data_IF_874017226155
#
_entry.id   IF_874017226155
#
_cell.length_a   1.000
_cell.length_b   1.000
_cell.length_c   1.000
_cell.angle_alpha   90.00
_cell.angle_beta   90.00
_cell.angle_gamma   90.00
#
_symmetry.space_group_name_H-M   'P 1'
#
loop_
_entity.id
_entity.type
_entity.pdbx_description
1 polymer ?
2 non-polymer ?
3 non-polymer ?
4 non-polymer ?
5 water ?
#
# COMPACT_ATOMS: atom_id res chain seq x y z
N UNK A 10 -12.96 -15.25 13.64
CA UNK A 10 -12.11 -16.31 13.02
C UNK A 10 -11.41 -15.80 11.76
N UNK A 11 -10.86 -14.59 11.84
CA UNK A 11 -10.21 -13.96 10.69
C UNK A 11 -8.90 -14.63 10.30
N UNK A 12 -8.60 -14.65 8.99
CA UNK A 12 -7.31 -15.17 8.54
C UNK A 12 -6.51 -14.07 7.84
N UNK A 13 -5.24 -14.37 7.58
CA UNK A 13 -4.34 -13.50 6.86
C UNK A 13 -3.90 -14.21 5.59
N UNK A 14 -4.10 -13.53 4.46
CA UNK A 14 -3.81 -14.11 3.15
C UNK A 14 -2.85 -13.18 2.38
N UNK A 15 -1.69 -13.71 2.00
CA UNK A 15 -0.80 -12.94 1.15
C UNK A 15 -0.67 -13.57 -0.22
N UNK A 16 -0.95 -12.78 -1.25
CA UNK A 16 -0.84 -13.30 -2.62
C UNK A 16 0.51 -12.94 -3.20
N UNK A 17 1.18 -13.90 -3.80
CA UNK A 17 2.47 -13.64 -4.41
C UNK A 17 2.29 -13.84 -5.89
N UNK A 18 2.24 -12.74 -6.63
CA UNK A 18 1.86 -12.79 -8.03
C UNK A 18 3.08 -12.63 -8.96
N UNK A 19 3.25 -13.62 -9.82
CA UNK A 19 4.22 -13.58 -10.90
C UNK A 19 3.84 -12.47 -11.88
N UNK A 20 4.73 -11.48 -12.06
CA UNK A 20 4.54 -10.45 -13.08
C UNK A 20 5.67 -10.45 -14.14
N UNK A 21 6.36 -11.57 -14.29
CA UNK A 21 7.35 -11.69 -15.38
C UNK A 21 6.65 -11.66 -16.75
N UNK A 22 7.45 -11.45 -17.81
CA UNK A 22 6.95 -11.30 -19.19
C UNK A 22 6.07 -12.45 -19.66
N UNK A 23 6.38 -13.66 -19.21
CA UNK A 23 5.61 -14.83 -19.62
C UNK A 23 4.11 -14.73 -19.20
N UNK A 25 2.23 -12.32 -19.72
CA UNK A 25 1.50 -11.63 -20.78
C UNK A 25 1.02 -12.58 -21.87
N UNK A 26 1.43 -13.85 -21.81
CA UNK A 26 0.87 -14.84 -22.74
C UNK A 26 -0.66 -14.84 -22.61
N UNK A 27 -1.34 -15.12 -23.72
CA UNK A 27 -2.80 -15.02 -23.81
C UNK A 27 -3.49 -16.38 -24.05
N UNK A 28 -2.92 -17.43 -23.45
CA UNK A 28 -3.50 -18.78 -23.47
C UNK A 28 -4.56 -19.00 -22.39
N UNK A 29 -4.71 -18.01 -21.52
CA UNK A 29 -5.90 -17.91 -20.68
C UNK A 29 -6.35 -16.45 -20.84
N UNK A 30 -7.66 -16.21 -20.83
CA UNK A 30 -8.22 -14.93 -21.23
C UNK A 30 -8.42 -13.96 -20.06
N UNK A 31 -8.12 -12.66 -20.27
CA UNK A 31 -7.49 -12.02 -21.45
C UNK A 31 -5.97 -12.26 -21.56
N UNK A 32 -5.31 -12.53 -20.44
CA UNK A 32 -3.90 -12.95 -20.41
C UNK A 32 -3.72 -13.68 -19.09
N UNK A 33 -2.57 -14.32 -18.88
CA UNK A 33 -2.30 -15.00 -17.62
C UNK A 33 -2.38 -13.99 -16.49
N UNK A 34 -1.76 -12.83 -16.68
CA UNK A 34 -1.71 -11.83 -15.63
C UNK A 34 -3.09 -11.21 -15.36
N UNK A 35 -3.81 -10.88 -16.42
CA UNK A 35 -5.09 -10.17 -16.26
C UNK A 35 -6.16 -11.12 -15.66
N UNK A 36 -6.13 -12.38 -16.07
CA UNK A 36 -6.92 -13.43 -15.44
C UNK A 36 -6.56 -13.58 -13.96
N UNK A 37 -5.27 -13.57 -13.63
CA UNK A 37 -4.89 -13.62 -12.21
C UNK A 37 -5.48 -12.45 -11.43
N UNK A 38 -5.44 -11.25 -11.99
CA UNK A 38 -5.98 -10.09 -11.30
C UNK A 38 -7.49 -10.20 -11.06
N UNK A 39 -8.19 -10.67 -12.08
CA UNK A 39 -9.63 -10.85 -11.97
C UNK A 39 -9.99 -11.89 -10.92
N UNK A 40 -9.19 -12.96 -10.84
CA UNK A 40 -9.35 -13.99 -9.81
C UNK A 40 -9.10 -13.42 -8.41
N UNK A 41 -8.04 -12.62 -8.28
CA UNK A 41 -7.70 -12.02 -6.98
C UNK A 41 -8.80 -11.08 -6.49
N UNK A 42 -9.32 -10.27 -7.40
CA UNK A 42 -10.41 -9.36 -7.10
C UNK A 42 -11.60 -10.15 -6.54
N UNK A 43 -11.91 -11.29 -7.13
CA UNK A 43 -13.04 -12.10 -6.65
C UNK A 43 -12.71 -12.82 -5.33
N UNK A 44 -11.45 -13.22 -5.16
CA UNK A 44 -10.98 -13.76 -3.92
C UNK A 44 -11.19 -12.74 -2.78
N UNK A 45 -10.81 -11.48 -3.00
CA UNK A 45 -10.97 -10.41 -2.00
C UNK A 45 -12.46 -10.15 -1.64
N UNK A 46 -13.34 -10.20 -2.64
CA UNK A 46 -14.79 -10.07 -2.42
C UNK A 46 -15.32 -11.13 -1.47
N UNK A 47 -14.66 -12.28 -1.40
CA UNK A 47 -15.13 -13.38 -0.54
C UNK A 47 -14.58 -13.29 0.89
N UNK A 48 -13.62 -12.40 1.12
CA UNK A 48 -13.04 -12.23 2.45
C UNK A 48 -14.04 -11.53 3.34
N UNK A 49 -14.01 -11.84 4.64
CA UNK A 49 -14.93 -11.18 5.56
C UNK A 49 -14.20 -10.42 6.67
N UNK A 50 -13.75 -11.10 7.72
CA UNK A 50 -13.05 -10.39 8.81
C UNK A 50 -11.53 -10.44 8.60
N UNK A 51 -11.11 -10.52 7.34
CA UNK A 51 -9.76 -11.02 7.04
C UNK A 51 -8.79 -9.94 6.59
N UNK A 52 -7.51 -10.28 6.58
CA UNK A 52 -6.50 -9.37 6.04
C UNK A 52 -5.84 -9.95 4.81
N UNK A 53 -5.50 -9.06 3.89
CA UNK A 53 -4.91 -9.43 2.64
C UNK A 53 -3.71 -8.56 2.36
N UNK A 54 -2.67 -9.19 1.81
CA UNK A 54 -1.48 -8.48 1.36
C UNK A 54 -1.09 -9.00 -0.01
N UNK A 56 2.31 -9.37 -2.92
CA UNK A 56 3.70 -9.26 -3.35
C UNK A 56 3.71 -9.52 -4.83
N UNK A 57 4.49 -8.75 -5.59
CA UNK A 57 4.69 -9.05 -7.00
C UNK A 57 6.13 -9.53 -7.17
N UNK A 58 6.38 -10.43 -8.12
CA UNK A 58 7.74 -10.91 -8.34
C UNK A 58 8.02 -11.21 -9.79
N UNK A 59 9.30 -11.05 -10.13
CA UNK A 59 9.83 -11.64 -11.34
C UNK A 59 11.22 -12.11 -10.95
N UNK A 60 12.27 -11.42 -11.40
CA UNK A 60 13.64 -11.70 -10.94
C UNK A 60 13.88 -11.29 -9.49
N UNK A 61 13.15 -10.29 -9.02
CA UNK A 61 13.10 -9.89 -7.60
C UNK A 61 11.65 -9.95 -7.13
N UNK A 62 11.44 -9.81 -5.82
CA UNK A 62 10.11 -9.71 -5.23
C UNK A 62 9.97 -8.44 -4.39
N UNK A 63 8.81 -7.80 -4.44
CA UNK A 63 8.55 -6.72 -3.51
C UNK A 63 7.09 -6.68 -3.06
N UNK A 64 6.86 -6.01 -1.94
CA UNK A 64 5.54 -5.84 -1.38
C UNK A 64 4.75 -4.80 -2.15
N UNK A 65 3.65 -5.23 -2.74
CA UNK A 65 2.79 -4.32 -3.52
C UNK A 65 1.74 -3.76 -2.59
N UNK A 66 1.21 -4.60 -1.72
CA UNK A 66 0.19 -4.21 -0.75
C UNK A 66 0.52 -4.80 0.62
N UNK A 67 0.80 -3.94 1.61
CA UNK A 67 1.00 -4.42 2.99
C UNK A 67 -0.31 -4.95 3.51
N UNK A 68 -0.21 -5.97 4.36
CA UNK A 68 -1.36 -6.69 4.86
C UNK A 68 -2.40 -5.73 5.46
N UNK A 69 -3.65 -5.86 5.02
CA UNK A 69 -4.66 -4.85 5.34
C UNK A 69 -6.06 -5.45 5.31
N UNK A 70 -6.97 -4.84 6.08
CA UNK A 70 -8.38 -5.18 6.01
C UNK A 70 -9.11 -4.22 5.05
N UNK A 71 -8.37 -3.30 4.43
CA UNK A 71 -8.97 -2.30 3.56
C UNK A 71 -9.13 -2.87 2.14
N UNK A 72 -10.29 -3.47 1.86
CA UNK A 72 -10.47 -4.21 0.58
C UNK A 72 -10.66 -3.29 -0.61
N UNK A 73 -11.24 -2.12 -0.36
CA UNK A 73 -11.35 -1.10 -1.39
C UNK A 73 -9.98 -0.71 -1.93
N UNK A 74 -9.04 -0.41 -1.03
CA UNK A 74 -7.68 -0.07 -1.45
C UNK A 74 -6.97 -1.28 -2.07
N UNK A 75 -7.22 -2.47 -1.54
CA UNK A 75 -6.61 -3.69 -2.05
C UNK A 75 -6.90 -3.86 -3.54
N UNK A 76 -8.16 -3.67 -3.91
CA UNK A 76 -8.58 -3.74 -5.31
C UNK A 76 -7.95 -2.65 -6.20
N UNK A 78 -4.99 -1.21 -5.65
CA UNK A 78 -3.56 -1.61 -5.76
C UNK A 78 -3.36 -2.73 -6.78
N UNK A 79 -4.38 -3.56 -6.91
CA UNK A 79 -4.38 -4.65 -7.87
C UNK A 79 -4.33 -4.09 -9.28
N UNK A 80 -5.15 -3.07 -9.54
CA UNK A 80 -5.28 -2.49 -10.87
C UNK A 80 -3.96 -1.93 -11.44
N UNK A 81 -3.11 -1.41 -10.57
CA UNK A 81 -1.86 -0.79 -11.01
C UNK A 81 -0.74 -1.82 -11.34
N UNK A 82 -0.98 -3.10 -11.06
CA UNK A 82 0.01 -4.14 -11.29
C UNK A 82 0.26 -4.41 -12.79
N UNK A 83 1.53 -4.32 -13.21
CA UNK A 83 1.95 -4.74 -14.56
C UNK A 83 3.44 -5.12 -14.50
N UNK A 84 3.94 -5.84 -15.54
CA UNK A 84 5.33 -6.32 -15.54
C UNK A 84 6.38 -5.21 -15.42
N UNK A 85 6.06 -4.00 -15.88
CA UNK A 85 7.01 -2.88 -15.78
C UNK A 85 7.33 -2.48 -14.33
N UNK A 86 6.54 -2.94 -13.36
CA UNK A 86 6.92 -2.72 -11.94
C UNK A 86 8.28 -3.32 -11.59
N UNK A 87 8.67 -4.40 -12.27
CA UNK A 87 9.98 -5.04 -12.03
C UNK A 87 10.68 -5.29 -13.35
N UNK A 88 11.86 -4.69 -13.53
CA UNK A 88 12.62 -4.90 -14.78
C UNK A 88 13.49 -6.16 -14.80
N UNK A 89 14.12 -6.51 -13.68
CA UNK A 89 14.90 -7.75 -13.58
C UNK A 89 14.03 -8.98 -13.84
N UNK A 90 14.39 -9.77 -14.85
CA UNK A 90 13.57 -10.93 -15.19
C UNK A 90 14.00 -12.18 -14.41
N UNK A 91 13.10 -13.16 -14.33
CA UNK A 91 13.34 -14.39 -13.56
C UNK A 91 12.04 -14.84 -12.95
N UNK A 92 12.09 -15.91 -12.16
CA UNK A 92 10.91 -16.49 -11.55
C UNK A 92 11.24 -16.78 -10.09
N UNK A 93 11.38 -15.71 -9.30
CA UNK A 93 11.89 -15.82 -7.93
C UNK A 93 10.79 -16.15 -6.91
N UNK A 94 10.20 -17.33 -7.06
CA UNK A 94 9.10 -17.79 -6.20
C UNK A 94 9.55 -17.93 -4.73
N UNK A 95 10.75 -18.47 -4.50
CA UNK A 95 11.32 -18.60 -3.15
C UNK A 95 11.46 -17.28 -2.42
N UNK A 96 12.08 -16.29 -3.06
CA UNK A 96 12.16 -14.94 -2.52
C UNK A 96 10.76 -14.37 -2.17
N UNK A 97 9.77 -14.62 -3.04
CA UNK A 97 8.42 -14.10 -2.78
C UNK A 97 7.77 -14.77 -1.55
N UNK A 98 7.90 -16.10 -1.47
CA UNK A 98 7.38 -16.84 -0.33
C UNK A 98 8.07 -16.40 0.96
N UNK A 99 9.39 -16.23 0.90
CA UNK A 99 10.17 -15.82 2.10
C UNK A 99 9.75 -14.42 2.53
N UNK A 100 9.56 -13.52 1.57
CA UNK A 100 9.07 -12.17 1.88
C UNK A 100 7.66 -12.25 2.49
N UNK A 101 6.80 -13.10 1.92
CA UNK A 101 5.45 -13.26 2.49
C UNK A 101 5.46 -13.70 3.95
N UNK A 102 6.30 -14.68 4.29
CA UNK A 102 6.37 -15.14 5.68
C UNK A 102 6.79 -14.04 6.66
N UNK A 103 7.63 -13.11 6.22
CA UNK A 103 8.01 -11.95 7.05
C UNK A 103 6.91 -10.87 7.15
N UNK A 104 5.83 -10.99 6.39
CA UNK A 104 4.90 -9.88 6.18
C UNK A 104 3.57 -10.04 6.94
N UNK A 105 3.43 -11.18 7.63
CA UNK A 105 2.21 -11.46 8.38
C UNK A 105 2.30 -10.73 9.70
N UNK A 106 1.17 -10.51 10.37
CA UNK A 106 1.19 -9.94 11.71
C UNK A 106 1.86 -10.92 12.69
N UNK A 107 2.40 -10.41 13.81
CA UNK A 107 3.06 -11.24 14.82
C UNK A 107 2.09 -12.17 15.56
N UNK A 108 0.82 -11.76 15.63
CA UNK A 108 -0.22 -12.45 16.40
C UNK A 108 -0.27 -13.98 16.19
N UNK A 109 -0.10 -14.74 17.27
CA UNK A 109 -0.25 -16.22 17.20
C UNK A 109 -1.72 -16.64 17.30
N UNK A 110 -2.04 -17.83 16.77
CA UNK A 110 -3.41 -18.35 16.77
C UNK A 110 -4.23 -17.99 15.54
N UNK A 111 -3.57 -17.50 14.50
CA UNK A 111 -4.27 -17.00 13.32
C UNK A 111 -3.93 -17.86 12.09
N UNK A 112 -4.96 -18.28 11.36
CA UNK A 112 -4.77 -19.01 10.10
C UNK A 112 -4.11 -18.10 9.08
N UNK A 113 -3.08 -18.62 8.40
CA UNK A 113 -2.34 -17.82 7.45
C UNK A 113 -2.05 -18.60 6.19
N UNK A 114 -2.27 -17.96 5.05
CA UNK A 114 -2.01 -18.59 3.75
C UNK A 114 -1.18 -17.69 2.84
N UNK A 115 -0.30 -18.31 2.06
CA UNK A 115 0.40 -17.65 0.97
C UNK A 115 -0.13 -18.28 -0.30
N UNK A 116 -0.58 -17.46 -1.25
CA UNK A 116 -1.13 -17.97 -2.51
C UNK A 116 -0.26 -17.48 -3.64
N UNK A 117 0.53 -18.40 -4.20
CA UNK A 117 1.43 -18.09 -5.29
C UNK A 117 0.66 -18.30 -6.58
N UNK A 118 0.65 -17.28 -7.43
CA UNK A 118 0.00 -17.36 -8.74
C UNK A 118 1.03 -17.18 -9.85
N UNK A 119 1.27 -18.22 -10.63
CA UNK A 119 2.44 -18.23 -11.52
C UNK A 119 2.29 -19.27 -12.64
N UNK A 120 3.10 -19.17 -13.69
CA UNK A 120 3.23 -20.29 -14.62
C UNK A 120 4.35 -21.26 -14.17
N UNK A 121 5.02 -20.94 -13.05
CA UNK A 121 6.04 -21.83 -12.44
C UNK A 121 7.22 -22.16 -13.37
N UNK A 122 7.44 -21.28 -14.35
CA UNK A 122 8.37 -21.55 -15.42
C UNK A 122 9.80 -21.09 -15.13
N UNK A 123 10.76 -21.98 -15.40
CA UNK A 123 12.19 -21.68 -15.25
C UNK A 123 12.59 -21.14 -13.87
N UNK A 124 12.00 -21.68 -12.81
CA UNK A 124 12.45 -21.33 -11.46
C UNK A 124 13.78 -22.03 -11.20
N UNK A 125 14.76 -21.28 -10.69
CA UNK A 125 16.14 -21.80 -10.44
C UNK A 125 16.36 -22.62 -9.15
N UNK A 126 15.36 -22.70 -8.28
CA UNK A 126 15.52 -23.42 -7.02
C UNK A 126 15.38 -22.54 -5.80
N UNK A 127 14.86 -23.11 -4.72
CA UNK A 127 14.61 -22.37 -3.50
C UNK A 127 13.13 -22.36 -3.11
N UNK A 128 12.24 -22.42 -4.10
CA UNK A 128 10.80 -22.30 -3.82
C UNK A 128 10.26 -23.40 -2.88
N UNK A 129 10.67 -24.64 -3.11
CA UNK A 129 10.17 -25.77 -2.34
C UNK A 129 10.67 -25.69 -0.87
N UNK A 130 11.94 -25.34 -0.68
CA UNK A 130 12.52 -25.11 0.64
C UNK A 130 11.81 -23.94 1.33
N UNK A 131 11.59 -22.85 0.59
CA UNK A 131 10.87 -21.71 1.13
C UNK A 131 9.46 -22.09 1.58
N UNK A 132 8.77 -22.92 0.79
CA UNK A 132 7.40 -23.33 1.11
C UNK A 132 7.36 -24.24 2.34
N UNK A 133 8.34 -25.12 2.43
CA UNK A 133 8.48 -25.99 3.59
C UNK A 133 8.71 -25.15 4.86
N UNK A 134 9.64 -24.18 4.79
CA UNK A 134 9.89 -23.27 5.94
C UNK A 134 8.65 -22.47 6.34
N UNK A 135 7.83 -22.05 5.36
CA UNK A 135 6.55 -21.37 5.69
C UNK A 135 5.64 -22.32 6.42
N UNK A 136 5.54 -23.56 5.90
CA UNK A 136 4.70 -24.60 6.51
C UNK A 136 5.07 -24.90 7.96
N UNK A 137 6.36 -24.86 8.27
CA UNK A 137 6.85 -25.10 9.64
C UNK A 137 6.51 -23.95 10.61
N UNK A 138 6.11 -22.82 10.04
CA UNK A 138 5.63 -21.68 10.83
C UNK A 138 4.09 -21.63 10.87
N UNK A 139 3.46 -22.70 10.40
CA UNK A 139 2.01 -22.78 10.37
C UNK A 139 1.33 -22.03 9.22
N UNK A 140 2.11 -21.64 8.20
CA UNK A 140 1.56 -20.93 7.05
C UNK A 140 1.32 -21.93 5.90
N UNK A 141 0.13 -21.95 5.31
CA UNK A 141 -0.11 -22.88 4.23
C UNK A 141 0.11 -22.23 2.87
N UNK A 142 1.01 -22.82 2.09
CA UNK A 142 1.34 -22.27 0.78
C UNK A 142 0.59 -23.02 -0.31
N UNK A 143 -0.26 -22.28 -1.02
CA UNK A 143 -0.99 -22.80 -2.19
C UNK A 143 -0.47 -22.20 -3.48
N UNK A 144 -0.69 -22.91 -4.60
CA UNK A 144 -0.22 -22.45 -5.91
C UNK A 144 -1.34 -22.60 -6.95
N UNK A 145 -1.60 -21.50 -7.65
CA UNK A 145 -2.54 -21.45 -8.75
C UNK A 145 -1.71 -21.34 -10.00
N UNK A 146 -1.79 -22.38 -10.81
CA UNK A 146 -0.92 -22.48 -11.98
C UNK A 146 -1.68 -21.92 -13.16
N UNK A 147 -1.12 -20.90 -13.80
CA UNK A 147 -1.80 -20.26 -14.91
C UNK A 147 -1.08 -20.61 -16.20
N UNK A 148 -1.86 -20.89 -17.24
CA UNK A 148 -1.32 -21.08 -18.58
C UNK A 148 -1.46 -22.51 -19.06
N UNK A 150 0.25 -26.02 -20.25
CA UNK A 150 1.47 -26.83 -20.26
C UNK A 150 2.07 -27.00 -21.68
N UNK A 151 1.19 -27.00 -22.70
CA UNK A 151 1.55 -27.19 -24.10
C UNK A 151 2.21 -25.95 -24.74
N UNK A 152 2.17 -24.78 -24.07
CA UNK A 152 2.96 -23.63 -24.50
C UNK A 152 2.21 -22.54 -25.26
N UNK A 153 2.63 -21.29 -25.09
CA UNK A 153 2.04 -20.19 -25.84
C UNK A 153 3.10 -19.13 -26.18
N UNK A 154 2.94 -18.41 -27.31
CA UNK A 154 3.85 -17.28 -27.52
C UNK A 154 3.37 -16.08 -26.70
N UNK A 155 4.15 -15.02 -26.65
CA UNK A 155 3.83 -13.84 -25.85
C UNK A 155 3.65 -12.61 -26.74
N UNK A 156 2.39 -12.17 -26.95
CA UNK A 156 2.21 -11.06 -27.89
C UNK A 156 2.80 -9.78 -27.32
N UNK A 157 3.22 -8.88 -28.21
CA UNK A 157 3.76 -7.58 -27.80
C UNK A 157 2.66 -6.55 -28.03
N UNK A 158 2.30 -5.87 -26.95
CA UNK A 158 1.28 -4.81 -26.95
C UNK A 158 1.41 -3.85 -28.13
N UNK A 159 0.29 -3.57 -28.78
CA UNK A 159 0.22 -2.58 -29.87
C UNK A 159 0.64 -3.10 -31.23
N UNK A 160 1.38 -4.22 -31.23
CA UNK A 160 1.93 -4.80 -32.46
C UNK A 160 1.24 -6.11 -32.82
N UNK A 161 1.65 -6.69 -33.94
CA UNK A 161 1.28 -8.05 -34.30
C UNK A 161 2.50 -8.98 -34.15
N UNK A 162 3.51 -8.50 -33.42
CA UNK A 162 4.70 -9.32 -33.11
C UNK A 162 4.63 -10.00 -31.72
N UNK A 163 5.66 -10.81 -31.45
CA UNK A 163 5.73 -11.63 -30.24
C UNK A 163 7.12 -11.48 -29.63
N UNK A 164 7.21 -11.67 -28.33
CA UNK A 164 8.50 -11.56 -27.64
C UNK A 164 9.48 -12.58 -28.21
N UNK A 165 10.72 -12.12 -28.37
CA UNK A 165 11.78 -12.91 -28.99
C UNK A 165 12.99 -12.98 -28.07
N UNK A 166 13.70 -14.11 -28.14
CA UNK A 166 14.93 -14.28 -27.39
C UNK A 166 16.06 -13.48 -28.04
N UNK A 167 17.25 -13.57 -27.46
CA UNK A 167 18.42 -12.83 -27.92
C UNK A 167 18.70 -13.09 -29.40
N UNK A 168 18.55 -14.35 -29.80
CA UNK A 168 18.87 -14.80 -31.16
C UNK A 168 17.76 -14.49 -32.16
N UNK A 169 16.65 -13.93 -31.68
CA UNK A 169 15.56 -13.54 -32.55
C UNK A 169 14.43 -14.56 -32.65
N UNK A 170 14.49 -15.62 -31.85
CA UNK A 170 13.46 -16.66 -31.91
C UNK A 170 12.25 -16.36 -31.04
N UNK A 171 11.07 -16.64 -31.56
CA UNK A 171 9.83 -16.54 -30.80
C UNK A 171 9.90 -17.36 -29.50
N UNK A 172 9.64 -16.68 -28.39
CA UNK A 172 9.58 -17.32 -27.07
C UNK A 172 8.26 -18.06 -26.92
N UNK A 173 8.31 -19.32 -26.49
CA UNK A 173 7.11 -20.07 -26.15
C UNK A 173 7.21 -20.38 -24.65
N UNK A 174 6.17 -20.00 -23.91
CA UNK A 174 6.15 -20.19 -22.45
C UNK A 174 5.12 -21.25 -22.04
N UNK A 175 5.51 -22.14 -21.15
CA UNK A 175 4.64 -23.24 -20.71
C UNK A 175 4.38 -23.12 -19.22
N UNK A 176 3.17 -23.51 -18.81
CA UNK A 176 2.94 -23.76 -17.39
C UNK A 176 3.75 -24.98 -16.98
N UNK A 177 4.48 -24.90 -15.87
CA UNK A 177 5.15 -26.07 -15.31
C UNK A 177 4.34 -26.52 -14.12
N UNK A 178 3.44 -27.46 -14.40
CA UNK A 178 2.51 -27.98 -13.40
C UNK A 178 3.28 -28.73 -12.32
N UNK A 179 4.31 -29.48 -12.73
CA UNK A 179 5.09 -30.28 -11.78
C UNK A 179 5.72 -29.41 -10.69
N UNK A 181 4.81 -26.33 -9.76
CA UNK A 181 3.74 -25.75 -8.95
C UNK A 181 3.24 -26.74 -7.90
N UNK A 182 3.10 -28.00 -8.31
CA UNK A 182 2.62 -29.05 -7.43
C UNK A 182 3.56 -29.37 -6.27
N UNK A 183 4.87 -29.39 -6.52
CA UNK A 183 5.87 -29.67 -5.46
C UNK A 183 5.80 -28.58 -4.40
N UNK A 184 5.69 -27.32 -4.86
CA UNK A 184 5.64 -26.16 -3.96
C UNK A 184 4.41 -26.27 -3.06
N UNK A 185 3.24 -26.55 -3.64
CA UNK A 185 2.00 -26.62 -2.87
C UNK A 185 2.00 -27.80 -1.90
N UNK A 186 2.52 -28.95 -2.35
CA UNK A 186 2.59 -30.12 -1.48
C UNK A 186 3.41 -29.85 -0.20
N UNK A 187 4.65 -29.41 -0.38
CA UNK A 187 5.54 -29.16 0.73
C UNK A 187 5.09 -27.95 1.55
N UNK A 188 4.34 -27.05 0.91
CA UNK A 188 3.76 -25.90 1.58
C UNK A 188 2.45 -26.20 2.29
N UNK A 189 1.95 -27.42 2.14
CA UNK A 189 0.73 -27.88 2.82
C UNK A 189 -0.54 -27.12 2.38
N UNK A 190 -0.52 -26.62 1.14
CA UNK A 190 -1.69 -25.98 0.58
C UNK A 190 -2.23 -26.82 -0.56
N UNK A 191 -2.91 -26.17 -1.48
CA UNK A 191 -3.46 -26.88 -2.62
C UNK A 191 -2.85 -26.37 -3.92
N UNK A 192 -2.84 -27.22 -4.95
CA UNK A 192 -2.50 -26.79 -6.29
C UNK A 192 -3.78 -26.83 -7.13
N UNK A 193 -4.02 -25.77 -7.90
CA UNK A 193 -5.10 -25.79 -8.86
C UNK A 193 -4.65 -25.08 -10.13
N UNK A 194 -5.04 -25.64 -11.26
CA UNK A 194 -4.77 -25.01 -12.54
C UNK A 194 -5.84 -23.98 -12.82
N UNK A 195 -5.40 -22.82 -13.27
CA UNK A 195 -6.31 -21.78 -13.63
C UNK A 195 -6.64 -22.00 -15.12
N UNK A 196 -7.92 -22.10 -15.45
CA UNK A 196 -8.37 -22.05 -16.85
C UNK A 196 -9.40 -20.91 -17.03
N UNK A 197 -10.24 -20.98 -18.06
CA UNK A 197 -11.16 -19.87 -18.34
C UNK A 197 -12.39 -19.78 -17.44
N UNK A 198 -12.70 -20.86 -16.72
CA UNK A 198 -13.82 -20.86 -15.80
C UNK A 198 -13.43 -20.20 -14.47
N UNK A 199 -14.40 -20.16 -13.54
CA UNK A 199 -14.20 -19.62 -12.20
C UNK A 199 -13.73 -20.70 -11.22
N UNK A 200 -13.39 -21.87 -11.75
CA UNK A 200 -13.05 -23.04 -10.93
C UNK A 200 -11.89 -22.82 -9.95
N UNK A 201 -10.81 -22.21 -10.42
CA UNK A 201 -9.66 -21.97 -9.56
C UNK A 201 -10.00 -21.02 -8.40
N UNK A 202 -10.72 -19.94 -8.72
CA UNK A 202 -11.07 -18.95 -7.71
C UNK A 202 -11.92 -19.57 -6.62
N UNK A 203 -12.87 -20.41 -7.01
CA UNK A 203 -13.77 -21.01 -6.04
C UNK A 203 -13.05 -22.06 -5.20
N UNK A 204 -12.16 -22.84 -5.82
CA UNK A 204 -11.35 -23.78 -5.09
C UNK A 204 -10.51 -23.09 -4.00
N UNK A 205 -9.83 -22.00 -4.37
CA UNK A 205 -8.96 -21.33 -3.41
C UNK A 205 -9.78 -20.62 -2.34
N UNK A 206 -10.88 -19.98 -2.70
CA UNK A 206 -11.74 -19.34 -1.70
C UNK A 206 -12.32 -20.38 -0.72
N UNK A 207 -12.56 -21.59 -1.22
CA UNK A 207 -13.03 -22.69 -0.39
C UNK A 207 -11.95 -23.08 0.61
N UNK A 208 -10.72 -23.16 0.13
CA UNK A 208 -9.57 -23.51 0.97
C UNK A 208 -9.37 -22.47 2.07
N UNK A 209 -9.46 -21.19 1.70
CA UNK A 209 -9.37 -20.09 2.66
C UNK A 209 -10.48 -20.18 3.71
N UNK A 210 -11.74 -20.40 3.27
CA UNK A 210 -12.88 -20.60 4.18
C UNK A 210 -12.72 -21.78 5.13
N UNK A 211 -12.16 -22.88 4.63
CA UNK A 211 -11.90 -24.09 5.39
C UNK A 211 -10.85 -23.81 6.49
N UNK A 213 -10.23 -20.81 7.84
CA UNK A 213 -10.84 -19.87 8.79
C UNK A 213 -11.75 -20.57 9.79
N UNK A 214 -12.36 -21.67 9.37
CA UNK A 214 -13.31 -22.38 10.20
C UNK A 214 -12.67 -23.46 11.09
N UNK A 215 -11.44 -23.83 10.76
CA UNK A 215 -10.69 -24.76 11.59
C UNK A 215 -9.70 -24.01 12.47
N UNK B 11 -4.46 -1.27 21.76
CA UNK B 11 -4.05 -0.97 20.36
C UNK B 11 -4.92 0.06 19.66
N UNK B 12 -4.30 1.03 19.00
CA UNK B 12 -5.00 2.11 18.27
C UNK B 12 -4.75 2.09 16.75
N UNK B 13 -5.50 2.93 16.02
CA UNK B 13 -5.36 3.11 14.58
C UNK B 13 -5.09 4.59 14.27
N UNK B 14 -4.03 4.84 13.51
CA UNK B 14 -3.64 6.21 13.20
C UNK B 14 -3.58 6.34 11.71
N UNK B 15 -4.31 7.30 11.17
CA UNK B 15 -4.20 7.60 9.75
C UNK B 15 -3.61 8.98 9.54
N UNK B 16 -2.45 9.03 8.86
CA UNK B 16 -1.80 10.30 8.52
C UNK B 16 -2.37 10.86 7.20
N UNK B 17 -2.71 12.15 7.18
CA UNK B 17 -3.16 12.82 5.97
C UNK B 17 -2.12 13.87 5.67
N UNK B 18 -1.26 13.57 4.70
CA UNK B 18 -0.09 14.38 4.43
C UNK B 18 -0.32 15.22 3.18
N UNK B 19 -0.17 16.53 3.34
CA UNK B 19 -0.23 17.50 2.27
C UNK B 19 1.04 17.27 1.43
N UNK B 20 0.86 16.97 0.14
CA UNK B 20 1.98 16.89 -0.78
C UNK B 20 1.86 17.92 -1.90
N UNK B 21 1.11 19.00 -1.66
CA UNK B 21 1.04 20.09 -2.64
C UNK B 21 2.42 20.73 -2.78
N UNK B 22 2.61 21.52 -3.85
CA UNK B 22 3.90 22.13 -4.18
C UNK B 22 4.48 22.99 -3.06
N UNK B 23 3.60 23.62 -2.27
CA UNK B 23 4.05 24.49 -1.19
C UNK B 23 4.89 23.73 -0.16
N UNK B 25 7.31 21.92 -0.62
CA UNK B 25 8.72 21.90 -1.02
C UNK B 25 9.46 23.16 -0.56
N UNK B 26 8.75 24.09 0.08
CA UNK B 26 9.39 25.25 0.71
C UNK B 26 10.40 24.76 1.73
N UNK B 27 11.47 25.53 1.91
CA UNK B 27 12.56 25.11 2.79
C UNK B 27 12.71 25.99 4.03
N UNK B 28 11.59 26.47 4.57
CA UNK B 28 11.60 27.23 5.84
C UNK B 28 11.59 26.32 7.11
N UNK B 29 11.51 25.01 6.89
CA UNK B 29 11.82 23.98 7.91
C UNK B 29 12.75 23.06 7.13
N UNK B 30 13.76 22.47 7.78
CA UNK B 30 14.81 21.71 7.08
C UNK B 30 14.55 20.21 6.97
N UNK B 31 14.92 19.57 5.83
CA UNK B 31 15.44 20.20 4.60
C UNK B 31 14.32 20.83 3.75
N UNK B 32 13.09 20.35 3.91
CA UNK B 32 11.90 21.01 3.39
C UNK B 32 10.72 20.63 4.29
N UNK B 33 9.58 21.31 4.08
CA UNK B 33 8.39 21.00 4.84
C UNK B 33 8.05 19.52 4.67
N UNK B 34 8.01 19.06 3.42
CA UNK B 34 7.69 17.67 3.12
C UNK B 34 8.67 16.67 3.73
N UNK B 35 9.97 16.92 3.59
CA UNK B 35 10.97 15.96 4.10
C UNK B 35 11.01 15.96 5.63
N UNK B 36 10.76 17.11 6.27
CA UNK B 36 10.61 17.14 7.72
C UNK B 36 9.39 16.31 8.14
N UNK B 37 8.30 16.45 7.39
CA UNK B 37 7.08 15.73 7.67
C UNK B 37 7.28 14.22 7.56
N UNK B 38 8.06 13.78 6.58
CA UNK B 38 8.36 12.37 6.39
C UNK B 38 9.26 11.80 7.52
N UNK B 39 10.22 12.60 7.96
CA UNK B 39 11.05 12.25 9.13
C UNK B 39 10.17 12.04 10.37
N UNK B 40 9.30 13.00 10.62
CA UNK B 40 8.42 12.96 11.78
C UNK B 40 7.48 11.74 11.76
N UNK B 41 6.92 11.42 10.57
CA UNK B 41 6.07 10.25 10.41
C UNK B 41 6.81 8.94 10.71
N UNK B 42 8.02 8.82 10.16
CA UNK B 42 8.87 7.66 10.36
C UNK B 42 9.12 7.44 11.85
N UNK B 43 9.49 8.52 12.53
CA UNK B 43 9.73 8.50 13.96
C UNK B 43 8.43 8.22 14.74
N UNK B 44 7.32 8.77 14.26
CA UNK B 44 6.02 8.51 14.85
C UNK B 44 5.77 7.01 14.79
N UNK B 45 5.99 6.42 13.60
CA UNK B 45 5.80 4.98 13.39
C UNK B 45 6.67 4.13 14.36
N UNK B 46 7.91 4.55 14.58
CA UNK B 46 8.82 3.88 15.50
C UNK B 46 8.32 3.80 16.95
N UNK B 47 7.49 4.76 17.36
CA UNK B 47 6.96 4.80 18.73
C UNK B 47 5.68 3.98 18.88
N UNK B 48 5.11 3.52 17.76
CA UNK B 48 3.88 2.69 17.82
C UNK B 48 4.17 1.31 18.39
N UNK B 49 3.19 0.70 19.05
CA UNK B 49 3.41 -0.63 19.63
C UNK B 49 2.68 -1.76 18.88
N UNK B 50 1.46 -2.09 19.30
CA UNK B 50 0.69 -3.09 18.58
C UNK B 50 -0.45 -2.42 17.80
N UNK B 51 -0.12 -1.37 17.06
CA UNK B 51 -1.12 -0.50 16.46
C UNK B 51 -1.18 -0.66 14.94
N UNK B 52 -2.04 0.10 14.29
CA UNK B 52 -2.11 0.06 12.84
C UNK B 52 -1.98 1.50 12.34
N UNK B 53 -1.35 1.65 11.19
CA UNK B 53 -1.15 2.98 10.62
C UNK B 53 -1.51 2.96 9.13
N UNK B 54 -2.15 4.03 8.66
CA UNK B 54 -2.44 4.21 7.24
C UNK B 54 -2.00 5.61 6.83
N UNK B 56 -2.75 8.81 3.88
CA UNK B 56 -3.40 9.48 2.75
C UNK B 56 -2.48 10.64 2.33
N UNK B 57 -2.36 10.86 1.02
CA UNK B 57 -1.68 12.06 0.52
C UNK B 57 -2.73 12.91 -0.17
N UNK B 58 -2.55 14.22 -0.14
CA UNK B 58 -3.53 15.10 -0.76
C UNK B 58 -2.88 16.36 -1.32
N UNK B 59 -3.46 16.87 -2.40
CA UNK B 59 -3.25 18.26 -2.81
C UNK B 59 -4.63 18.74 -3.25
N UNK B 60 -4.87 18.80 -4.56
CA UNK B 60 -6.23 19.15 -5.05
C UNK B 60 -7.22 18.01 -4.90
N UNK B 61 -6.70 16.78 -4.93
CA UNK B 61 -7.44 15.55 -4.59
C UNK B 61 -6.72 14.86 -3.42
N UNK B 62 -7.37 13.85 -2.85
CA UNK B 62 -6.75 12.96 -1.85
C UNK B 62 -6.83 11.51 -2.30
N UNK B 63 -5.80 10.74 -1.98
CA UNK B 63 -5.82 9.32 -2.20
C UNK B 63 -5.04 8.55 -1.12
N UNK B 64 -5.43 7.30 -0.98
CA UNK B 64 -4.79 6.39 -0.03
C UNK B 64 -3.44 5.95 -0.53
N UNK B 65 -2.39 6.38 0.17
CA UNK B 65 -1.05 6.04 -0.22
C UNK B 65 -0.69 4.70 0.45
N UNK B 66 -1.10 4.52 1.70
CA UNK B 66 -0.83 3.30 2.44
C UNK B 66 -2.10 2.83 3.13
N UNK B 67 -2.67 1.71 2.70
CA UNK B 67 -3.85 1.20 3.39
C UNK B 67 -3.50 0.79 4.81
N UNK B 68 -4.47 0.90 5.71
CA UNK B 68 -4.22 0.71 7.15
C UNK B 68 -3.58 -0.68 7.44
N UNK B 69 -2.43 -0.67 8.11
CA UNK B 69 -1.62 -1.87 8.25
C UNK B 69 -0.81 -1.86 9.55
N UNK B 70 -0.47 -3.06 10.03
CA UNK B 70 0.45 -3.23 11.15
C UNK B 70 1.87 -3.49 10.64
N UNK B 71 2.05 -3.50 9.31
CA UNK B 71 3.36 -3.79 8.75
C UNK B 71 4.20 -2.49 8.70
N UNK B 72 4.99 -2.21 9.75
CA UNK B 72 5.69 -0.93 9.90
C UNK B 72 6.89 -0.82 8.94
N UNK B 73 7.49 -1.96 8.61
CA UNK B 73 8.59 -1.97 7.65
C UNK B 73 8.09 -1.48 6.29
N UNK B 74 6.96 -2.00 5.82
CA UNK B 74 6.38 -1.54 4.57
C UNK B 74 5.88 -0.11 4.66
N UNK B 75 5.26 0.25 5.79
CA UNK B 75 4.82 1.62 6.02
C UNK B 75 5.93 2.65 5.77
N UNK B 76 7.13 2.36 6.28
CA UNK B 76 8.26 3.27 6.09
C UNK B 76 8.75 3.31 4.63
N UNK B 78 6.80 2.82 1.97
CA UNK B 78 5.77 3.61 1.27
C UNK B 78 5.89 5.10 1.57
N UNK B 79 6.27 5.40 2.80
CA UNK B 79 6.51 6.78 3.23
C UNK B 79 7.63 7.42 2.41
N UNK B 80 8.76 6.71 2.31
CA UNK B 80 9.95 7.27 1.66
C UNK B 80 9.77 7.54 0.16
N UNK B 81 8.80 6.89 -0.48
CA UNK B 81 8.50 7.16 -1.91
C UNK B 81 7.49 8.30 -2.21
N UNK B 82 7.03 9.01 -1.18
CA UNK B 82 6.04 10.07 -1.39
C UNK B 82 6.69 11.33 -1.98
N UNK B 83 6.10 11.90 -3.03
CA UNK B 83 6.56 13.20 -3.54
C UNK B 83 5.36 13.93 -4.16
N UNK B 84 5.47 15.25 -4.42
CA UNK B 84 4.33 15.97 -4.99
C UNK B 84 3.86 15.43 -6.35
N UNK B 85 4.74 14.76 -7.09
CA UNK B 85 4.37 14.18 -8.38
C UNK B 85 3.31 13.07 -8.31
N UNK B 86 3.07 12.53 -7.13
CA UNK B 86 1.96 11.59 -6.96
C UNK B 86 0.59 12.21 -7.30
N UNK B 87 0.46 13.53 -7.12
CA UNK B 87 -0.82 14.21 -7.43
C UNK B 87 -0.61 15.43 -8.31
N UNK B 88 -1.24 15.44 -9.48
CA UNK B 88 -1.07 16.57 -10.39
C UNK B 88 -2.02 17.74 -10.07
N UNK B 89 -3.26 17.44 -9.69
CA UNK B 89 -4.23 18.50 -9.38
C UNK B 89 -3.82 19.24 -8.11
N UNK B 90 -3.75 20.55 -8.19
CA UNK B 90 -3.29 21.36 -7.06
C UNK B 90 -4.45 21.98 -6.29
N UNK B 91 -4.15 22.43 -5.07
CA UNK B 91 -5.13 22.89 -4.10
C UNK B 91 -4.76 22.31 -2.74
N UNK B 92 -5.64 22.48 -1.75
CA UNK B 92 -5.34 22.05 -0.40
C UNK B 92 -6.58 21.38 0.18
N UNK B 93 -6.90 20.19 -0.32
CA UNK B 93 -8.21 19.55 -0.07
C UNK B 93 -8.22 18.78 1.25
N UNK B 94 -8.10 19.50 2.36
CA UNK B 94 -7.99 18.89 3.68
C UNK B 94 -9.27 18.15 4.05
N UNK B 95 -10.41 18.78 3.74
CA UNK B 95 -11.72 18.17 3.97
C UNK B 95 -11.86 16.83 3.28
N UNK B 96 -11.49 16.75 2.00
CA UNK B 96 -11.50 15.45 1.29
C UNK B 96 -10.59 14.40 1.94
N UNK B 97 -9.41 14.84 2.36
CA UNK B 97 -8.46 13.94 2.99
C UNK B 97 -9.03 13.41 4.32
N UNK B 98 -9.58 14.31 5.14
CA UNK B 98 -10.17 13.86 6.39
C UNK B 98 -11.35 12.90 6.15
N UNK B 99 -12.27 13.24 5.25
CA UNK B 99 -13.35 12.32 4.90
C UNK B 99 -12.83 10.97 4.42
N UNK B 100 -11.78 10.98 3.60
CA UNK B 100 -11.24 9.70 3.12
C UNK B 100 -10.71 8.88 4.30
N UNK B 101 -9.96 9.55 5.18
CA UNK B 101 -9.40 8.89 6.36
C UNK B 101 -10.45 8.25 7.25
N UNK B 102 -11.57 8.92 7.46
CA UNK B 102 -12.61 8.40 8.35
C UNK B 102 -13.16 7.08 7.79
N UNK B 103 -13.31 7.04 6.46
CA UNK B 103 -13.72 5.81 5.77
C UNK B 103 -12.63 4.73 5.73
N UNK B 104 -11.41 5.06 6.13
CA UNK B 104 -10.28 4.17 5.93
C UNK B 104 -9.88 3.34 7.15
N UNK B 105 -10.61 3.51 8.26
CA UNK B 105 -10.31 2.78 9.49
C UNK B 105 -10.91 1.39 9.36
N UNK B 106 -10.53 0.46 10.24
CA UNK B 106 -11.04 -0.92 10.19
C UNK B 106 -12.44 -0.97 10.79
N UNK B 107 -13.20 -2.08 10.56
CA UNK B 107 -14.57 -2.19 11.10
C UNK B 107 -14.64 -2.44 12.60
N UNK B 108 -13.50 -2.66 13.25
CA UNK B 108 -13.49 -2.99 14.66
C UNK B 108 -14.03 -1.85 15.52
N UNK B 109 -14.89 -2.18 16.48
CA UNK B 109 -15.34 -1.21 17.49
C UNK B 109 -14.49 -1.28 18.76
N UNK B 110 -14.48 -0.19 19.54
CA UNK B 110 -13.72 -0.15 20.79
C UNK B 110 -12.27 0.31 20.68
N UNK B 111 -11.85 0.72 19.48
CA UNK B 111 -10.46 1.12 19.20
C UNK B 111 -10.32 2.64 19.18
N UNK B 112 -9.21 3.15 19.71
CA UNK B 112 -8.88 4.57 19.62
C UNK B 112 -8.43 4.89 18.21
N UNK B 113 -8.91 6.01 17.67
CA UNK B 113 -8.64 6.38 16.28
C UNK B 113 -8.26 7.83 16.15
N UNK B 114 -7.13 8.05 15.49
CA UNK B 114 -6.59 9.38 15.25
C UNK B 114 -6.36 9.61 13.76
N UNK B 115 -6.77 10.80 13.30
CA UNK B 115 -6.33 11.32 12.01
C UNK B 115 -5.34 12.45 12.27
N UNK B 116 -4.16 12.35 11.67
CA UNK B 116 -3.12 13.37 11.85
C UNK B 116 -2.90 14.06 10.51
N UNK B 117 -3.38 15.31 10.42
CA UNK B 117 -3.20 16.14 9.22
C UNK B 117 -1.88 16.88 9.36
N UNK B 118 -1.05 16.79 8.33
CA UNK B 118 0.25 17.44 8.32
C UNK B 118 0.29 18.31 7.09
N UNK B 119 0.29 19.63 7.29
CA UNK B 119 0.00 20.57 6.22
C UNK B 119 0.56 21.96 6.57
N UNK B 120 0.65 22.86 5.58
CA UNK B 120 0.88 24.28 5.89
C UNK B 120 -0.45 25.00 6.05
N UNK B 121 -1.56 24.28 5.81
CA UNK B 121 -2.92 24.80 5.99
C UNK B 121 -3.30 25.92 5.04
N UNK B 122 -2.56 26.06 3.93
CA UNK B 122 -2.65 27.25 3.12
C UNK B 122 -3.65 27.17 1.98
N UNK B 123 -4.41 28.25 1.79
CA UNK B 123 -5.38 28.33 0.69
C UNK B 123 -6.40 27.20 0.65
N UNK B 124 -6.81 26.71 1.81
CA UNK B 124 -7.92 25.77 1.85
C UNK B 124 -9.24 26.52 1.70
N UNK B 125 -9.99 26.17 0.67
CA UNK B 125 -11.26 26.85 0.35
C UNK B 125 -12.35 26.75 1.41
N UNK B 126 -12.55 25.56 1.96
CA UNK B 126 -13.62 25.35 2.94
C UNK B 126 -14.03 23.91 2.96
N UNK B 127 -14.37 23.39 4.13
CA UNK B 127 -14.78 22.01 4.25
C UNK B 127 -13.99 21.21 5.26
N UNK B 128 -12.76 21.64 5.56
CA UNK B 128 -11.94 20.91 6.53
C UNK B 128 -12.57 20.89 7.91
N UNK B 129 -13.09 22.04 8.34
CA UNK B 129 -13.69 22.20 9.67
C UNK B 129 -14.89 21.26 9.87
N UNK B 130 -15.79 21.23 8.88
CA UNK B 130 -16.96 20.33 8.88
C UNK B 130 -16.54 18.86 8.80
N UNK B 131 -15.61 18.56 7.90
CA UNK B 131 -15.03 17.23 7.81
C UNK B 131 -14.47 16.77 9.17
N UNK B 132 -13.74 17.65 9.84
CA UNK B 132 -13.18 17.33 11.15
C UNK B 132 -14.28 17.09 12.21
N UNK B 133 -15.34 17.91 12.14
CA UNK B 133 -16.50 17.80 13.03
C UNK B 133 -17.16 16.43 12.83
N UNK B 134 -17.40 16.05 11.57
CA UNK B 134 -18.00 14.76 11.24
C UNK B 134 -17.15 13.57 11.72
N UNK B 135 -15.82 13.72 11.67
CA UNK B 135 -14.91 12.67 12.13
C UNK B 135 -15.02 12.51 13.64
N UNK B 136 -14.94 13.65 14.33
CA UNK B 136 -15.05 13.72 15.79
C UNK B 136 -16.29 13.02 16.36
N UNK B 137 -17.42 13.14 15.67
CA UNK B 137 -18.66 12.51 16.12
C UNK B 137 -18.76 11.03 15.72
N UNK B 138 -17.69 10.49 15.14
CA UNK B 138 -17.55 9.05 14.91
C UNK B 138 -16.47 8.44 15.81
N UNK B 139 -16.11 9.14 16.88
CA UNK B 139 -15.05 8.68 17.79
C UNK B 139 -13.63 8.75 17.22
N UNK B 140 -13.40 9.71 16.33
CA UNK B 140 -12.07 9.88 15.74
C UNK B 140 -11.55 11.23 16.19
N UNK B 141 -10.29 11.31 16.58
CA UNK B 141 -9.71 12.57 16.97
C UNK B 141 -8.81 13.09 15.87
N UNK B 142 -9.11 14.28 15.38
CA UNK B 142 -8.34 14.89 14.30
C UNK B 142 -7.35 15.92 14.84
N UNK B 143 -6.06 15.62 14.74
CA UNK B 143 -5.00 16.55 15.10
C UNK B 143 -4.33 17.14 13.86
N UNK B 144 -3.66 18.29 14.01
CA UNK B 144 -3.02 18.95 12.89
C UNK B 144 -1.62 19.37 13.29
N UNK B 145 -0.64 18.99 12.46
CA UNK B 145 0.73 19.41 12.64
C UNK B 145 1.03 20.43 11.56
N UNK B 146 1.25 21.67 11.97
CA UNK B 146 1.43 22.77 11.02
C UNK B 146 2.90 22.92 10.68
N UNK B 147 3.21 22.78 9.39
CA UNK B 147 4.60 22.80 8.95
C UNK B 147 4.85 24.03 8.12
N UNK B 148 5.90 24.75 8.49
CA UNK B 148 6.25 26.02 7.84
C UNK B 148 6.21 27.15 8.86
N UNK B 150 4.77 31.34 9.48
CA UNK B 150 3.76 32.32 9.01
C UNK B 150 4.38 33.44 8.15
N UNK B 151 5.67 33.70 8.33
CA UNK B 151 6.35 34.79 7.64
C UNK B 151 6.43 34.57 6.12
N UNK B 152 6.36 33.33 5.66
CA UNK B 152 6.39 33.04 4.21
C UNK B 152 7.76 32.69 3.64
N UNK B 153 7.77 31.80 2.66
CA UNK B 153 9.00 31.36 2.01
C UNK B 153 8.71 31.09 0.53
N UNK B 154 9.71 31.28 -0.36
CA UNK B 154 9.50 30.87 -1.74
C UNK B 154 9.72 29.35 -1.88
N UNK B 155 9.39 28.78 -3.05
CA UNK B 155 9.45 27.34 -3.28
C UNK B 155 10.49 27.05 -4.37
N UNK B 156 11.62 26.41 -4.01
CA UNK B 156 12.63 26.21 -5.06
C UNK B 156 12.20 25.14 -6.06
N UNK B 157 12.65 25.30 -7.31
CA UNK B 157 12.39 24.31 -8.36
C UNK B 157 13.65 23.51 -8.58
N UNK B 158 13.51 22.20 -8.39
CA UNK B 158 14.63 21.26 -8.37
C UNK B 158 15.61 21.33 -9.54
N UNK B 159 15.11 21.22 -10.76
CA UNK B 159 16.00 21.14 -11.93
C UNK B 159 16.66 22.46 -12.30
N UNK B 160 15.98 23.57 -11.95
CA UNK B 160 16.36 24.88 -12.45
C UNK B 160 17.00 25.74 -11.34
N UNK B 161 17.21 27.01 -11.63
CA UNK B 161 17.59 27.99 -10.58
C UNK B 161 16.49 29.02 -10.31
N UNK B 162 15.26 28.59 -10.55
CA UNK B 162 14.08 29.43 -10.41
C UNK B 162 13.22 28.92 -9.27
N UNK B 163 12.13 29.65 -9.00
CA UNK B 163 11.20 29.35 -7.95
C UNK B 163 9.82 29.18 -8.58
N UNK B 164 8.93 28.49 -7.89
CA UNK B 164 7.55 28.30 -8.38
C UNK B 164 6.85 29.63 -8.55
N UNK B 165 6.08 29.72 -9.62
CA UNK B 165 5.41 30.97 -9.99
C UNK B 165 3.92 30.75 -10.12
N UNK B 166 3.15 31.76 -9.75
CA UNK B 166 1.71 31.73 -9.93
C UNK B 166 1.32 31.88 -11.41
N UNK B 167 0.02 31.84 -11.68
CA UNK B 167 -0.52 31.97 -13.04
C UNK B 167 0.05 33.18 -13.78
N UNK B 168 0.09 34.33 -13.10
CA UNK B 168 0.59 35.58 -13.69
C UNK B 168 2.10 35.61 -13.90
N UNK B 169 2.81 34.62 -13.35
CA UNK B 169 4.27 34.53 -13.54
C UNK B 169 5.10 35.07 -12.38
N UNK B 170 4.47 35.39 -11.25
CA UNK B 170 5.18 35.93 -10.10
C UNK B 170 5.61 34.88 -9.07
N UNK B 171 6.76 35.11 -8.43
CA UNK B 171 7.26 34.16 -7.42
C UNK B 171 6.19 33.94 -6.34
N UNK B 172 5.89 32.67 -6.07
CA UNK B 172 4.95 32.30 -5.01
C UNK B 172 5.67 32.38 -3.68
N UNK B 173 5.04 33.06 -2.71
CA UNK B 173 5.51 33.02 -1.31
C UNK B 173 4.45 32.24 -0.52
N UNK B 174 4.82 31.11 0.06
CA UNK B 174 3.86 30.29 0.80
C UNK B 174 4.03 30.49 2.30
N UNK B 175 2.91 30.64 2.98
CA UNK B 175 2.87 30.87 4.43
C UNK B 175 2.15 29.75 5.15
N UNK B 176 2.65 29.38 6.32
CA UNK B 176 1.88 28.56 7.26
C UNK B 176 0.66 29.34 7.73
N UNK B 177 -0.52 28.73 7.62
CA UNK B 177 -1.74 29.31 8.16
C UNK B 177 -2.14 28.60 9.47
N UNK B 178 -1.65 29.13 10.59
CA UNK B 178 -1.87 28.46 11.87
C UNK B 178 -3.34 28.51 12.30
N UNK B 179 -4.00 29.63 12.04
CA UNK B 179 -5.40 29.82 12.41
C UNK B 179 -6.28 28.72 11.83
N UNK B 181 -5.18 25.73 10.74
CA UNK B 181 -4.78 24.48 11.38
C UNK B 181 -5.45 24.31 12.76
N UNK B 182 -5.50 25.40 13.51
CA UNK B 182 -6.07 25.43 14.87
C UNK B 182 -7.58 25.18 14.89
N UNK B 183 -8.31 25.80 13.96
CA UNK B 183 -9.76 25.57 13.84
C UNK B 183 -10.10 24.12 13.51
N UNK B 184 -9.31 23.48 12.63
CA UNK B 184 -9.51 22.08 12.28
C UNK B 184 -9.36 21.19 13.51
N UNK B 185 -8.20 21.32 14.17
CA UNK B 185 -7.88 20.53 15.36
C UNK B 185 -8.86 20.70 16.54
N UNK B 186 -9.29 21.94 16.78
CA UNK B 186 -10.27 22.24 17.83
C UNK B 186 -11.58 21.49 17.58
N UNK B 187 -12.15 21.64 16.39
CA UNK B 187 -13.40 20.97 16.05
C UNK B 187 -13.26 19.46 15.82
N UNK B 188 -12.05 19.02 15.47
CA UNK B 188 -11.74 17.60 15.37
C UNK B 188 -11.39 16.94 16.70
N UNK B 189 -11.40 17.74 17.78
CA UNK B 189 -11.10 17.26 19.14
C UNK B 189 -9.69 16.68 19.31
N UNK B 190 -8.77 17.10 18.47
CA UNK B 190 -7.38 16.69 18.57
C UNK B 190 -6.56 17.85 19.08
N UNK B 191 -5.25 17.78 18.85
CA UNK B 191 -4.33 18.85 19.24
C UNK B 191 -3.72 19.54 18.00
N UNK B 192 -3.30 20.80 18.15
CA UNK B 192 -2.50 21.46 17.12
C UNK B 192 -1.09 21.66 17.63
N UNK B 193 -0.09 21.35 16.81
CA UNK B 193 1.27 21.76 17.12
C UNK B 193 2.00 22.19 15.86
N UNK B 194 2.78 23.25 16.00
CA UNK B 194 3.59 23.74 14.92
C UNK B 194 4.84 22.87 14.83
N UNK B 195 5.15 22.41 13.62
CA UNK B 195 6.38 21.67 13.39
C UNK B 195 7.50 22.66 13.09
N UNK B 196 8.59 22.59 13.84
CA UNK B 196 9.80 23.35 13.53
C UNK B 196 11.00 22.40 13.44
N UNK B 197 12.21 22.94 13.43
CA UNK B 197 13.40 22.10 13.28
C UNK B 197 13.64 21.08 14.40
N UNK B 198 13.16 21.36 15.61
CA UNK B 198 13.30 20.43 16.73
C UNK B 198 12.41 19.18 16.62
N UNK B 199 12.56 18.29 17.60
CA UNK B 199 11.74 17.09 17.69
C UNK B 199 10.44 17.32 18.46
N UNK B 200 10.12 18.59 18.73
CA UNK B 200 9.00 18.94 19.61
C UNK B 200 7.64 18.47 19.09
N UNK B 201 7.40 18.64 17.80
CA UNK B 201 6.10 18.25 17.23
C UNK B 201 5.91 16.73 17.32
N UNK B 202 6.94 15.97 16.93
CA UNK B 202 6.88 14.53 16.93
C UNK B 202 6.59 14.01 18.34
N UNK B 203 7.32 14.52 19.32
CA UNK B 203 7.13 14.15 20.72
C UNK B 203 5.74 14.49 21.23
N UNK B 204 5.19 15.64 20.83
CA UNK B 204 3.86 16.03 21.30
C UNK B 204 2.74 15.16 20.71
N UNK B 205 2.83 14.84 19.42
CA UNK B 205 1.83 13.97 18.78
C UNK B 205 1.94 12.50 19.23
N UNK B 206 3.17 12.00 19.39
CA UNK B 206 3.42 10.65 19.90
C UNK B 206 2.81 10.44 21.28
N UNK B 207 2.88 11.46 22.14
CA UNK B 207 2.34 11.35 23.50
C UNK B 207 0.81 11.44 23.51
N UNK B 208 0.24 12.15 22.54
CA UNK B 208 -1.22 12.19 22.34
C UNK B 208 -1.75 10.84 21.87
N UNK B 209 -1.02 10.19 20.95
CA UNK B 209 -1.32 8.83 20.49
C UNK B 209 -1.33 7.82 21.67
N UNK B 210 -0.29 7.81 22.49
CA UNK B 210 -0.20 6.79 23.53
C UNK B 210 -1.09 7.08 24.74
N UNK B 211 -1.54 8.33 24.88
CA UNK B 211 -2.56 8.70 25.87
C UNK B 211 -3.92 8.21 25.40
N UNK B 213 -4.25 5.64 23.55
CA UNK B 213 -4.11 4.19 23.69
C UNK B 213 -4.51 3.66 25.06
N UNK B 214 -4.29 4.46 26.10
CA UNK B 214 -4.60 4.09 27.48
C UNK B 214 -5.93 4.69 27.94
N UNK B 215 -6.89 4.79 27.02
CA UNK B 215 -8.20 5.35 27.32
C UNK B 215 -9.29 4.29 27.36
#
# INVERSE_FOLDING_TARGET
SNASNAVKRKGVEVIIALDISNSXLAQDVQPSRLEKAKRLISRLVDELDNDKVGXIVFAGDAFTQLPITSDYISAKXFLESISPSLISKQGTAIGEAINLATRSFTPQEGVGRAIIVITDGENHEGGAVEAAKAAAEKGIQVSVLGVGXPEGAPIPVEGTNDYRRDREGNVIVTRLNEGXCQEIAKDGKGIYVRVDNSNSAQKAISQEISKXAKSDVE
SNASNAVKRKGVEVIIALDISNSXLAQDVQPSRLEKAKRLISRLVDELDNDKVGXIVFAGDAFTQLPITSDYISAKXFLESISPSLISKQGTAIGEAINLATRSFTPQEGVGRAIIVITDGENHEGGAVEAAKAAAEKGIQVSVLGVGXPEGAPIPVEGTNDYRRDREGNVIVTRLNEGXCQEIAKDGKGIYVRVDNSNSAQKAISQEISKXAKSDVE
#
